data_IF_187366175189
#
_entry.id   IF_187366175189
#
_cell.length_a   1.000
_cell.length_b   1.000
_cell.length_c   1.000
_cell.angle_alpha   90.00
_cell.angle_beta   90.00
_cell.angle_gamma   90.00
#
_symmetry.space_group_name_H-M   'P 1'
#
loop_
_entity.id
_entity.type
_entity.pdbx_description
1 polymer ?
#
# COMPACT_ATOMS: atom_id res chain seq x y z
N UNK A 1 -17.50 8.21 -8.83
CA UNK A 1 -16.38 7.22 -9.41
C UNK A 1 -16.75 5.75 -9.98
N UNK A 2 -16.81 5.70 -11.10
CA UNK A 2 -16.87 4.23 -11.86
C UNK A 2 -16.42 3.72 -12.18
N UNK A 3 -16.17 1.92 -11.68
CA UNK A 3 -14.96 1.91 -12.10
C UNK A 3 -15.17 0.73 -13.11
N UNK A 4 -14.23 1.00 -14.57
CA UNK A 4 -14.40 0.11 -15.30
C UNK A 4 -13.41 -1.37 -15.40
N UNK A 5 -13.47 -2.36 -15.30
CA UNK A 5 -12.75 -3.27 -15.38
C UNK A 5 -12.59 -3.80 -16.89
N UNK A 6 -10.89 -3.92 -17.09
CA UNK A 6 -11.32 -3.98 -18.85
C UNK A 6 -10.62 -6.08 -19.20
N UNK A 7 -10.85 -6.28 -20.34
CA UNK A 7 -9.92 -7.53 -19.97
C UNK A 7 -8.49 -7.14 -20.25
N UNK A 8 -7.77 -7.91 -19.36
CA UNK A 8 -5.70 -7.71 -19.20
C UNK A 8 -6.03 -9.52 -18.91
N UNK A 9 -5.72 -10.13 -20.15
CA UNK A 9 -4.58 -11.31 -20.23
C UNK A 9 -3.64 -11.22 -19.55
N UNK A 10 -2.89 -12.40 -18.59
CA UNK A 10 -1.95 -13.16 -18.45
C UNK A 10 -0.98 -13.66 -19.55
N UNK A 11 -0.01 -12.59 -19.90
CA UNK A 11 1.12 -12.94 -20.79
C UNK A 11 1.98 -13.67 -20.05
N UNK A 12 2.61 -13.83 -18.89
CA UNK A 12 3.39 -14.06 -18.08
C UNK A 12 3.66 -14.82 -17.04
N UNK A 13 3.74 -16.60 -17.20
CA UNK A 13 3.35 -17.27 -15.83
C UNK A 13 5.09 -18.32 -15.69
N UNK A 14 6.28 -17.42 -15.44
CA UNK A 14 7.26 -18.73 -15.16
C UNK A 14 7.44 -18.28 -13.60
N UNK A 15 7.29 -17.29 -13.14
CA UNK A 15 7.14 -17.46 -11.49
C UNK A 15 5.70 -16.91 -11.04
N UNK A 16 5.61 -15.68 -11.75
CA UNK A 16 4.34 -15.17 -11.52
C UNK A 16 3.48 -14.92 -12.39
N UNK A 17 2.13 -14.49 -12.06
CA UNK A 17 0.84 -14.31 -12.93
C UNK A 17 0.47 -13.14 -13.35
N UNK A 18 1.48 -12.66 -14.40
CA UNK A 18 1.36 -10.73 -14.77
C UNK A 18 0.79 -11.39 -16.17
N UNK A 19 0.59 -9.36 -16.53
CA UNK A 19 0.23 -9.56 -18.20
C UNK A 19 1.27 -8.93 -18.70
N UNK A 20 2.43 -8.11 -18.11
CA UNK A 20 3.48 -8.12 -18.97
C UNK A 20 4.55 -8.88 -18.07
N UNK A 21 5.72 -8.76 -18.99
CA UNK A 21 6.72 -9.63 -18.56
C UNK A 21 7.73 -8.56 -17.59
N UNK A 22 8.49 -9.07 -16.75
CA UNK A 22 9.78 -7.83 -15.89
C UNK A 22 10.40 -7.61 -16.92
N UNK A 23 10.95 -7.73 -17.52
CA UNK A 23 11.18 -6.35 -18.74
C UNK A 23 10.74 -5.67 -19.33
N UNK A 24 9.49 -5.84 -19.63
CA UNK A 24 8.00 -4.90 -19.71
C UNK A 24 7.94 -3.99 -18.98
N UNK A 25 7.78 -4.64 -17.93
CA UNK A 25 7.10 -3.59 -16.36
C UNK A 25 8.42 -2.54 -15.61
N UNK A 26 9.49 -3.57 -16.02
CA UNK A 26 11.08 -2.67 -16.17
C UNK A 26 10.80 -0.87 -16.52
N UNK A 27 10.29 -1.53 -18.20
CA UNK A 27 10.55 -0.03 -18.95
C UNK A 27 9.60 1.02 -18.97
N UNK A 28 8.11 0.47 -17.85
CA UNK A 28 7.43 1.19 -17.37
C UNK A 28 7.75 1.80 -16.08
N UNK A 29 8.18 0.79 -15.48
CA UNK A 29 8.68 1.74 -13.65
C UNK A 29 9.81 2.17 -13.44
N UNK A 30 10.90 1.96 -14.19
CA UNK A 30 12.23 2.36 -13.42
C UNK A 30 12.75 3.65 -13.90
N UNK A 31 11.76 4.66 -14.46
CA UNK A 31 11.37 5.92 -14.40
C UNK A 31 10.51 6.88 -13.46
N UNK A 32 10.17 5.85 -12.61
CA UNK A 32 9.74 6.08 -11.31
C UNK A 32 10.99 5.74 -10.11
N UNK A 33 11.83 5.58 -10.21
CA UNK A 33 13.27 5.40 -8.73
C UNK A 33 13.04 6.92 -8.05
N UNK A 34 13.08 7.90 -9.09
CA UNK A 34 13.63 8.96 -8.47
C UNK A 34 12.30 9.90 -8.02
N UNK A 35 11.12 9.71 -8.01
CA UNK A 35 10.37 10.06 -8.15
C UNK A 35 9.83 9.10 -6.47
N UNK A 36 10.01 8.09 -6.41
CA UNK A 36 9.99 7.44 -5.35
C UNK A 36 10.97 7.75 -4.28
N UNK A 37 12.15 8.20 -4.52
CA UNK A 37 13.26 8.66 -3.56
C UNK A 37 13.97 7.77 -3.18
N UNK A 38 14.14 6.40 -4.44
CA UNK A 38 15.56 5.14 -4.01
C UNK A 38 16.80 5.75 -4.25
N UNK A 39 17.61 5.12 -3.79
CA UNK A 39 19.18 5.87 -4.22
C UNK A 39 19.82 4.93 -4.50
N UNK A 40 19.74 3.21 -3.82
CA UNK A 40 20.58 2.08 -3.88
C UNK A 40 19.99 1.29 -4.58
N UNK A 41 20.29 0.41 -5.58
CA UNK A 41 19.19 -0.99 -5.30
C UNK A 41 20.34 -1.93 -5.43
N UNK A 42 20.96 -2.96 -4.34
CA UNK A 42 21.85 -3.88 -4.07
C UNK A 42 21.27 -5.25 -4.87
N UNK A 43 21.93 -5.86 -5.43
CA UNK A 43 21.91 -7.78 -5.71
C UNK A 43 22.18 -8.06 -4.15
N UNK A 44 21.64 -9.18 -3.79
CA UNK A 44 22.20 -9.63 -2.51
C UNK A 44 21.94 -11.03 -2.54
N UNK A 45 21.75 -11.79 -3.86
CA UNK A 45 22.14 -12.80 -4.19
C UNK A 45 22.89 -13.78 -3.81
N UNK A 46 24.08 -13.35 -3.83
CA UNK A 46 25.21 -13.56 -3.40
C UNK A 46 25.73 -14.07 -1.89
N UNK A 47 24.76 -13.16 -0.93
CA UNK A 47 25.09 -13.46 0.40
C UNK A 47 24.39 -14.39 1.16
N UNK A 48 23.69 -15.80 0.47
CA UNK A 48 23.00 -16.73 1.01
C UNK A 48 23.81 -17.61 -0.12
N UNK A 49 23.59 -19.42 1.06
CA UNK A 49 23.82 -20.54 -0.22
C UNK A 49 23.11 -21.01 -1.07
N UNK A 50 22.19 -20.41 -1.07
CA UNK A 50 20.25 -20.79 -2.33
C UNK A 50 21.03 -20.36 -3.59
N UNK A 51 21.43 -19.13 -3.59
CA UNK A 51 21.79 -18.60 -4.75
C UNK A 51 20.39 -18.05 -5.51
N UNK A 52 18.94 -17.72 -4.70
CA UNK A 52 18.17 -17.46 -5.34
C UNK A 52 18.14 -15.80 -5.37
N UNK A 53 17.74 -15.41 -6.57
CA UNK A 53 17.47 -13.95 -6.85
C UNK A 53 16.81 -13.25 -5.94
N UNK A 54 17.57 -12.44 -4.83
CA UNK A 54 17.43 -11.47 -3.80
C UNK A 54 17.29 -9.95 -4.47
N UNK A 55 16.68 -9.09 -4.19
CA UNK A 55 17.61 -7.59 -3.75
C UNK A 55 16.71 -6.66 -2.83
N UNK A 56 17.68 -5.95 -2.57
CA UNK A 56 17.30 -4.77 -2.08
C UNK A 56 17.35 -3.24 -2.40
N UNK A 57 16.21 -2.40 -1.75
CA UNK A 57 16.45 -1.05 -2.44
C UNK A 57 15.83 0.10 -1.23
N UNK A 58 17.11 1.00 -0.85
CA UNK A 58 17.10 1.95 -0.05
C UNK A 58 16.27 3.37 -0.61
N UNK A 59 15.37 3.65 0.17
CA UNK A 59 14.80 4.85 0.54
C UNK A 59 14.76 5.64 1.35
N UNK A 60 16.12 6.55 1.76
CA UNK A 60 16.26 7.17 2.89
C UNK A 60 15.51 8.24 3.42
N UNK A 61 14.21 8.70 1.74
CA UNK A 61 13.42 9.80 2.47
C UNK A 61 11.81 9.31 2.39
N UNK A 62 11.62 8.08 3.10
CA UNK A 62 10.67 7.35 3.61
C UNK A 62 9.93 8.34 4.54
N UNK A 63 8.79 8.49 4.64
CA UNK A 63 8.00 9.35 5.62
C UNK A 63 8.21 8.70 7.10
N UNK A 64 8.32 9.21 8.37
CA UNK A 64 8.45 9.02 9.66
C UNK A 64 7.78 7.92 10.28
N UNK A 65 8.32 6.94 10.51
CA UNK A 65 7.34 5.15 10.57
C UNK A 65 7.04 4.24 9.58
N UNK A 66 7.68 5.04 8.13
CA UNK A 66 7.96 3.99 7.08
C UNK A 66 9.11 2.92 7.12
N UNK A 67 8.91 2.21 6.27
CA UNK A 67 10.59 0.99 6.04
C UNK A 67 11.40 2.13 4.82
N UNK A 68 12.50 2.01 5.28
CA UNK A 68 13.29 2.99 4.27
C UNK A 68 14.10 1.65 3.46
N UNK A 69 13.55 0.70 3.67
CA UNK A 69 14.62 -0.69 3.27
C UNK A 69 13.61 -1.41 2.65
N UNK A 70 13.32 -1.48 0.94
CA UNK A 70 12.55 -2.81 0.37
C UNK A 70 13.28 -3.85 0.20
N UNK A 71 12.57 -5.15 0.10
CA UNK A 71 12.93 -6.19 -0.49
C UNK A 71 12.51 -6.46 -2.00
N UNK A 72 12.88 -7.11 -2.88
CA UNK A 72 12.50 -7.88 -3.91
C UNK A 72 13.33 -9.22 -3.88
N UNK A 73 12.13 -9.91 -4.65
CA UNK A 73 12.66 -11.45 -5.20
C UNK A 73 11.64 -12.14 -6.00
N UNK A 74 12.40 -13.18 -6.53
CA UNK A 74 11.82 -13.66 -8.12
C UNK A 74 12.91 -14.78 -8.33
N UNK A 75 12.14 -15.55 -9.29
CA UNK A 75 12.82 -16.89 -10.09
C UNK A 75 13.99 -15.99 -10.80
N UNK A 76 14.31 -15.34 -11.07
CA UNK A 76 15.19 -14.69 -11.98
C UNK A 76 15.44 -13.15 -11.23
N UNK A 77 16.76 -12.42 -11.88
CA UNK A 77 17.27 -11.15 -11.33
C UNK A 77 16.59 -10.32 -12.23
N UNK A 78 15.72 -10.80 -12.63
CA UNK A 78 14.89 -9.72 -13.60
C UNK A 78 13.49 -9.35 -12.62
N UNK A 79 13.00 -10.67 -12.36
CA UNK A 79 12.24 -10.41 -11.86
C UNK A 79 12.21 -10.12 -10.58
N UNK A 80 12.97 -10.14 -9.71
CA UNK A 80 13.20 -10.10 -8.36
C UNK A 80 13.83 -8.57 -8.19
N UNK A 81 14.70 -7.62 -9.53
CA UNK A 81 14.24 -6.48 -9.46
C UNK A 81 13.32 -5.62 -9.84
N UNK A 82 12.50 -5.95 -10.63
CA UNK A 82 11.03 -5.53 -10.62
C UNK A 82 10.10 -5.63 -9.39
N UNK A 83 10.07 -6.70 -8.35
CA UNK A 83 9.80 -6.52 -7.40
C UNK A 83 10.45 -5.96 -6.27
N UNK A 84 11.55 -5.11 -6.23
CA UNK A 84 12.20 -4.71 -5.32
C UNK A 84 11.48 -2.89 -5.71
N UNK A 85 11.14 -2.49 -6.72
CA UNK A 85 11.34 -1.57 -7.85
C UNK A 85 9.72 -1.57 -7.07
N UNK A 86 8.96 -2.22 -7.26
CA UNK A 86 7.23 -2.43 -7.16
C UNK A 86 6.83 -2.27 -5.84
N UNK A 87 7.76 -3.11 -5.09
CA UNK A 87 7.61 -3.05 -3.35
C UNK A 87 7.41 -0.99 -2.77
N UNK A 88 8.83 -0.70 -3.31
CA UNK A 88 9.43 0.67 -2.94
C UNK A 88 8.13 1.95 -3.55
N UNK A 89 7.37 1.04 -4.99
CA UNK A 89 6.44 2.25 -5.42
C UNK A 89 5.25 2.08 -4.65
N UNK A 90 4.87 0.92 -4.38
CA UNK A 90 3.56 0.38 -3.65
C UNK A 90 3.89 1.17 -1.93
N UNK A 91 5.19 1.26 -1.28
CA UNK A 91 4.86 1.24 0.05
C UNK A 91 4.63 3.08 -0.11
N UNK A 92 5.71 4.27 -0.87
CA UNK A 92 5.58 5.14 -1.42
C UNK A 92 4.05 5.77 -1.24
N UNK A 93 3.35 5.17 -2.63
CA UNK A 93 1.92 5.29 -2.43
C UNK A 93 1.11 5.11 -1.83
N UNK A 94 1.11 4.95 -0.58
CA UNK A 94 0.39 4.35 0.64
C UNK A 94 0.59 5.52 1.27
N UNK A 95 1.88 6.46 1.55
CA UNK A 95 2.03 7.26 2.32
C UNK A 95 1.00 8.07 1.86
N UNK A 96 0.49 9.27 3.21
CA UNK A 96 -0.22 10.11 2.93
C UNK A 96 0.62 11.83 2.71
N UNK A 97 -0.34 11.63 1.18
CA UNK A 97 0.54 13.09 0.20
C UNK A 97 0.35 14.41 1.31
N UNK A 98 0.56 15.53 0.52
CA UNK A 98 0.23 17.36 0.97
C UNK A 98 -0.96 17.02 0.09
N UNK A 99 -2.17 17.33 0.93
CA UNK A 99 -3.54 17.42 -0.05
C UNK A 99 -4.54 16.31 0.41
N UNK A 100 -3.81 15.15 1.07
CA UNK A 100 -4.84 13.61 0.57
C UNK A 100 -5.73 13.95 1.92
N UNK A 101 -5.23 14.55 3.43
CA UNK A 101 -6.19 14.43 4.23
C UNK A 101 -7.17 15.67 3.77
N UNK A 102 -7.24 16.31 3.07
CA UNK A 102 -8.55 18.08 3.08
C UNK A 102 -9.90 17.40 2.25
N UNK A 103 -9.51 15.52 1.73
CA UNK A 103 -10.77 14.61 1.00
C UNK A 103 -11.90 13.63 2.12
N UNK A 104 -10.28 14.10 3.19
CA UNK A 104 -11.11 12.82 4.62
C UNK A 104 -12.17 13.19 5.33
N UNK A 105 -13.14 12.26 5.35
CA UNK A 105 -14.15 13.03 6.69
C UNK A 105 -13.37 12.74 7.42
N UNK A 106 -14.36 13.39 8.80
CA UNK A 106 -13.84 13.45 10.05
C UNK A 106 -15.36 13.43 11.06
N UNK A 107 -15.60 11.90 10.92
CA UNK A 107 -17.06 11.72 11.57
C UNK A 107 -17.50 10.40 12.19
N UNK A 108 -18.66 10.04 13.43
CA UNK A 108 -18.84 8.34 13.56
C UNK A 108 -18.99 7.53 12.40
N UNK A 109 -19.02 6.36 12.82
CA UNK A 109 -19.44 5.33 11.98
C UNK A 109 -21.01 5.49 11.44
N UNK A 110 -21.79 5.75 12.92
CA UNK A 110 -23.24 6.06 12.79
C UNK A 110 -23.69 7.57 12.26
N UNK A 111 -23.04 7.81 11.51
CA UNK A 111 -23.31 9.65 10.89
C UNK A 111 -24.21 9.47 9.77
N UNK A 112 -25.20 9.44 9.34
CA UNK A 112 -25.99 9.83 8.44
C UNK A 112 -25.40 10.63 7.22
N UNK A 113 -25.13 9.93 5.95
CA UNK A 113 -24.36 10.41 5.37
C UNK A 113 -25.10 9.59 3.69
N UNK A 114 -24.48 10.17 2.67
CA UNK A 114 -24.93 9.84 1.00
C UNK A 114 -24.09 8.53 0.69
N UNK A 115 -23.49 8.19 1.40
CA UNK A 115 -22.37 7.16 0.93
C UNK A 115 -22.19 6.01 2.32
N UNK A 116 -22.22 4.34 2.19
CA UNK A 116 -22.17 3.51 2.76
C UNK A 116 -21.13 3.37 3.94
N UNK A 117 -21.32 3.40 4.90
CA UNK A 117 -19.11 2.83 5.76
C UNK A 117 -18.54 1.86 5.55
N UNK A 118 -17.69 1.28 5.43
CA UNK A 118 -17.39 -0.49 6.39
C UNK A 118 -17.17 -0.22 7.66
N UNK A 119 -18.10 -1.06 8.68
CA UNK A 119 -17.97 -0.98 9.67
C UNK A 119 -17.11 -1.22 9.91
N UNK A 120 -16.11 -0.42 11.23
CA UNK A 120 -15.10 -0.97 11.64
C UNK A 120 -15.01 -2.09 12.29
N UNK A 121 -15.85 -3.20 12.75
CA UNK A 121 -15.67 -4.06 13.83
C UNK A 121 -15.71 -5.10 12.71
N UNK A 122 -15.96 -4.97 11.40
CA UNK A 122 -15.52 -6.28 10.34
C UNK A 122 -14.23 -6.34 10.16
N UNK A 123 -13.35 -5.26 10.38
CA UNK A 123 -11.83 -5.33 10.20
C UNK A 123 -11.12 -6.02 11.28
N UNK A 124 -11.42 -6.81 12.12
CA UNK A 124 -10.91 -7.21 12.80
C UNK A 124 -9.87 -6.79 13.45
N UNK A 125 -11.28 -5.41 14.19
CA UNK A 125 -10.58 -4.82 15.57
C UNK A 125 -9.18 -5.80 16.32
N UNK A 126 -8.01 -5.07 16.83
CA UNK A 126 -7.20 -5.07 18.15
C UNK A 126 -8.09 -5.68 19.05
N UNK A 127 -7.84 -6.46 19.93
CA UNK A 127 -8.69 -6.34 21.63
C UNK A 127 -8.06 -5.63 22.60
N UNK A 128 -7.20 -4.06 22.16
CA UNK A 128 -6.96 -2.95 22.54
C UNK A 128 -7.19 -1.99 22.06
N UNK A 129 -7.73 -1.96 20.86
CA UNK A 129 -8.68 -1.33 20.28
C UNK A 129 -10.12 -0.11 21.39
N UNK A 130 -10.23 0.80 21.26
CA UNK A 130 -11.20 1.56 21.64
C UNK A 130 -11.49 2.74 20.59
N UNK A 131 -11.97 2.01 19.89
CA UNK A 131 -12.92 2.30 19.15
C UNK A 131 -14.12 2.07 19.08
N UNK A 132 -15.16 2.38 19.48
CA UNK A 132 -16.35 2.35 19.40
C UNK A 132 -17.73 3.37 18.58
N UNK A 133 -19.27 2.71 18.61
CA UNK A 133 -19.86 3.31 17.55
C UNK A 133 -19.78 4.52 17.67
N UNK A 134 -19.70 5.89 18.63
CA UNK A 134 -19.30 6.85 18.45
C UNK A 134 -17.78 7.42 18.37
N UNK A 135 -16.88 7.02 18.36
CA UNK A 135 -15.79 7.14 17.72
C UNK A 135 -15.46 7.53 16.72
N UNK A 136 -14.88 8.69 16.20
CA UNK A 136 -14.70 9.66 14.86
C UNK A 136 -13.72 8.93 14.43
N UNK A 137 -13.95 8.46 13.14
CA UNK A 137 -12.70 8.13 12.49
C UNK A 137 -12.51 9.04 10.90
N UNK A 138 -11.40 9.12 10.86
CA UNK A 138 -11.11 9.63 9.29
C UNK A 138 -11.29 8.54 8.50
N UNK A 139 -11.99 9.26 7.24
CA UNK A 139 -12.72 7.90 6.34
C UNK A 139 -12.29 8.53 4.84
N UNK A 140 -12.35 7.51 4.12
CA UNK A 140 -11.51 8.17 2.85
C UNK A 140 -12.45 7.22 1.74
N UNK A 141 -12.56 7.75 0.77
CA UNK A 141 -13.41 6.98 -0.17
C UNK A 141 -12.52 6.14 -1.10
N UNK A 142 -13.35 4.69 -1.45
CA UNK A 142 -13.26 3.34 -2.21
C UNK A 142 -14.25 3.08 -2.45
N UNK A 143 -14.75 1.92 -3.68
CA UNK A 143 -14.98 1.25 -4.17
C UNK A 143 -15.51 0.18 -3.82
N UNK A 144 -16.53 -0.50 -3.44
CA UNK A 144 -17.18 -2.15 -3.43
C UNK A 144 -17.51 -2.64 -5.00
N UNK A 145 -16.14 -3.01 -5.30
CA UNK A 145 -16.51 -3.44 -6.98
C UNK A 145 -17.78 -4.85 -6.96
N UNK A 146 -17.73 -5.38 -5.35
CA UNK A 146 -19.11 -6.37 -5.68
C UNK A 146 -20.43 -5.79 -5.78
N UNK A 147 -20.92 -4.67 -4.79
CA UNK A 147 -21.78 -4.00 -4.67
C UNK A 147 -21.97 -2.61 -5.63
N UNK A 148 -21.01 -2.97 -6.74
CA UNK A 148 -20.60 -1.73 -7.88
C UNK A 148 -21.00 0.00 -7.59
N UNK A 149 -20.75 0.06 -5.86
CA UNK A 149 -20.96 1.36 -5.46
C UNK A 149 -19.38 2.01 -4.53
N UNK A 150 -19.87 3.14 -4.07
CA UNK A 150 -18.53 4.07 -3.82
C UNK A 150 -19.01 3.85 -2.25
N UNK A 151 -17.71 3.72 -1.53
CA UNK A 151 -18.41 3.22 0.09
C UNK A 151 -16.89 4.18 0.40
N UNK A 152 -16.98 4.25 1.88
CA UNK A 152 -16.05 5.43 2.58
C UNK A 152 -15.10 4.02 3.61
N UNK A 153 -13.99 4.29 3.61
CA UNK A 153 -13.02 2.65 4.43
C UNK A 153 -12.96 4.28 5.29
N UNK A 154 -12.47 3.13 6.51
CA UNK A 154 -11.58 3.90 7.49
C UNK A 154 -9.56 4.48 7.03
N UNK A 155 -9.35 5.69 6.57
CA UNK A 155 -8.15 6.01 6.46
C UNK A 155 -7.18 5.23 6.96
N UNK A 156 -7.17 5.05 8.14
CA UNK A 156 -6.13 3.98 8.71
C UNK A 156 -5.80 2.65 8.23
N UNK A 157 -7.18 2.13 7.34
CA UNK A 157 -6.96 0.54 6.71
C UNK A 157 -6.63 0.77 5.25
N UNK A 158 -6.15 1.98 4.90
CA UNK A 158 -5.45 2.34 3.38
C UNK A 158 -4.37 3.04 3.60
N UNK A 159 -3.83 3.67 4.30
CA UNK A 159 -2.57 4.15 4.22
C UNK A 159 -1.57 3.85 5.31
N UNK A 160 -0.82 4.04 4.82
CA UNK A 160 0.77 3.79 6.06
C UNK A 160 1.99 4.67 5.62
N UNK A 161 2.59 5.34 6.68
CA UNK A 161 2.23 4.71 7.63
C UNK A 161 0.81 5.55 8.37
N UNK A 162 0.01 5.61 9.27
CA UNK A 162 -0.86 6.25 9.57
C UNK A 162 -1.04 6.65 10.76
N UNK A 163 -1.27 7.76 11.28
CA UNK A 163 -1.33 8.39 12.35
C UNK A 163 -2.32 9.57 12.42
N UNK A 164 -3.35 9.53 13.20
CA UNK A 164 -4.17 10.23 13.58
C UNK A 164 -4.06 11.50 13.97
N UNK A 165 -4.53 12.35 13.01
CA UNK A 165 -3.69 13.99 13.47
C UNK A 165 -5.08 15.00 14.32
N UNK A 166 -6.39 14.19 14.45
CA UNK A 166 -7.64 14.58 14.96
C UNK A 166 -8.02 14.00 15.75
N UNK A 167 -7.63 13.05 16.80
CA UNK A 167 -8.26 12.72 17.74
C UNK A 167 -7.87 11.56 17.76
N UNK A 168 -8.18 10.86 19.41
CA UNK A 168 -7.86 9.59 19.65
C UNK A 168 -6.05 8.79 19.21
N UNK A 169 -4.91 9.19 19.86
CA UNK A 169 -4.38 8.21 19.62
C UNK A 169 -4.28 6.99 19.86
N UNK A 170 -4.03 6.05 18.85
CA UNK A 170 -4.13 4.42 18.60
C UNK A 170 -2.20 4.68 18.70
N UNK A 171 -2.00 4.24 19.95
CA UNK A 171 -1.04 3.66 19.61
C UNK A 171 -0.84 2.17 19.10
N UNK A 172 -0.47 2.18 17.94
CA UNK A 172 0.08 0.87 17.23
C UNK A 172 1.81 0.99 17.75
N UNK A 173 2.37 0.12 18.52
CA UNK A 173 3.79 -0.23 18.40
C UNK A 173 3.39 -1.29 17.39
N UNK A 174 3.37 -1.11 16.51
CA UNK A 174 3.50 -2.74 15.33
C UNK A 174 4.90 -3.34 15.98
N UNK A 175 5.08 -4.35 16.64
CA UNK A 175 5.92 -5.43 16.93
C UNK A 175 6.18 -5.70 15.37
N UNK A 176 7.77 -5.06 14.59
CA UNK A 176 8.25 -6.48 14.10
C UNK A 176 9.19 -7.13 14.64
#
# INVERSE_FOLDING_TARGET
>A
MKIELKRTPKRYFLDTHRAFTPTETWGEVERLEEKVGIKKIDDLTGLDKLGLPVFSASRPGAEEGARSVHAGKGLTREQARVSVLMEAIERYSAEIKQGDRAKFLFEPYDSYGAKEKVEPASLILSTLSTVGPSSKLEWCEGYDILRDEEVLVPANAVFHPFVSNRGARRERRQAV
#
